data_IF_123835271312
#
_entry.id   IF_123835271312
#
_cell.length_a   1.000
_cell.length_b   1.000
_cell.length_c   1.000
_cell.angle_alpha   90.00
_cell.angle_beta   90.00
_cell.angle_gamma   90.00
#
_symmetry.space_group_name_H-M   'P 1'
#
loop_
_entity.id
_entity.type
_entity.pdbx_description
1 polymer ?
#
# COMPACT_ATOMS: atom_id res chain seq x y z
N UNK A 1 17.87 -14.39 -13.05
CA UNK A 1 18.87 -13.53 -12.33
C UNK A 1 17.79 -12.76 -10.93
N UNK A 2 18.32 -12.82 -9.72
CA UNK A 2 17.46 -12.39 -8.65
C UNK A 2 17.56 -10.74 -8.68
N UNK A 3 16.43 -9.92 -8.35
CA UNK A 3 16.30 -8.75 -8.06
C UNK A 3 16.99 -7.87 -7.48
N UNK A 4 18.15 -7.10 -7.65
CA UNK A 4 18.38 -6.56 -6.52
C UNK A 4 19.21 -4.96 -7.16
N UNK A 5 18.22 -3.91 -5.99
CA UNK A 5 17.99 -2.43 -5.88
C UNK A 5 19.34 -1.77 -6.13
N UNK A 6 20.26 -1.26 -6.62
CA UNK A 6 21.19 -0.59 -7.14
C UNK A 6 21.28 0.52 -5.67
N UNK A 7 20.19 0.67 -4.80
CA UNK A 7 20.11 1.47 -3.71
C UNK A 7 19.68 0.87 -2.54
N UNK A 8 20.09 1.71 -1.50
CA UNK A 8 19.78 1.20 -0.16
C UNK A 8 17.92 1.22 -0.19
N UNK A 9 17.05 0.52 0.65
CA UNK A 9 15.65 0.98 0.82
C UNK A 9 15.61 2.44 1.68
N UNK A 10 14.77 3.25 1.31
CA UNK A 10 14.83 4.42 1.82
C UNK A 10 13.85 3.82 3.09
N UNK A 11 12.82 3.28 3.30
CA UNK A 11 11.88 3.60 4.48
C UNK A 11 12.25 2.14 5.09
N UNK A 12 11.99 2.21 6.56
CA UNK A 12 12.43 1.15 7.36
C UNK A 12 10.93 0.64 8.02
N UNK A 13 10.49 -0.35 7.51
CA UNK A 13 9.42 -0.57 8.08
C UNK A 13 8.97 -0.55 9.49
N UNK A 14 9.77 -0.68 10.54
CA UNK A 14 9.92 -0.26 12.06
C UNK A 14 9.12 1.02 12.36
N UNK A 15 10.05 2.26 11.69
CA UNK A 15 9.54 3.80 11.39
C UNK A 15 8.24 4.16 11.10
N UNK A 16 8.10 3.31 10.08
CA UNK A 16 6.16 3.04 9.11
C UNK A 16 5.76 2.68 10.31
N UNK A 17 5.53 1.37 10.93
CA UNK A 17 4.62 0.76 11.89
C UNK A 17 4.80 1.89 13.47
N UNK A 18 6.02 2.22 13.67
CA UNK A 18 5.52 3.36 14.49
C UNK A 18 4.90 4.62 14.35
N UNK A 19 4.41 4.56 12.96
CA UNK A 19 4.14 5.98 12.66
C UNK A 19 2.60 5.69 12.79
N UNK A 20 2.40 4.61 11.88
CA UNK A 20 1.11 4.39 11.99
C UNK A 20 0.25 3.68 13.38
N UNK A 21 1.15 3.50 14.15
CA UNK A 21 0.21 3.07 15.97
C UNK A 21 0.20 4.46 16.47
N UNK A 22 1.04 5.06 15.99
CA UNK A 22 0.53 6.87 16.91
C UNK A 22 -0.52 7.15 16.04
N UNK A 23 -0.77 6.97 14.81
CA UNK A 23 -2.14 7.33 14.11
C UNK A 23 -3.63 6.02 14.54
N UNK A 24 -3.02 5.57 15.12
CA UNK A 24 -4.42 4.40 15.97
C UNK A 24 -5.43 5.51 16.44
N UNK A 25 -6.98 5.04 16.11
CA UNK A 25 -7.98 5.29 17.15
C UNK A 25 -8.14 6.96 17.05
N UNK A 26 -7.35 7.57 15.86
CA UNK A 26 -7.85 9.23 15.35
C UNK A 26 -8.87 9.48 14.33
N UNK A 27 -9.70 10.09 14.53
CA UNK A 27 -10.56 10.12 13.57
C UNK A 27 -9.69 10.22 11.81
N UNK A 28 -10.17 9.85 10.84
CA UNK A 28 -9.52 9.30 9.45
C UNK A 28 -9.50 10.50 9.10
N UNK A 29 -9.38 11.83 9.09
CA UNK A 29 -9.07 12.83 8.60
C UNK A 29 -7.80 13.24 9.38
N UNK A 30 -7.66 13.42 10.77
CA UNK A 30 -6.54 13.48 11.26
C UNK A 30 -5.84 12.24 11.69
N UNK A 31 -5.98 11.23 11.09
CA UNK A 31 -5.27 9.75 10.72
C UNK A 31 -4.00 10.08 10.00
N UNK A 32 -4.55 10.47 8.79
CA UNK A 32 -4.14 10.33 7.38
C UNK A 32 -3.12 11.83 7.50
N UNK A 33 -3.95 12.85 8.05
CA UNK A 33 -2.76 14.07 8.15
C UNK A 33 -1.52 13.37 9.01
N UNK A 34 -1.99 12.86 10.05
CA UNK A 34 -0.78 12.56 10.80
C UNK A 34 -0.01 12.03 10.55
N UNK A 35 -0.23 10.76 9.39
CA UNK A 35 0.64 9.61 9.06
C UNK A 35 1.34 10.29 7.86
N UNK A 36 0.73 11.15 6.69
CA UNK A 36 1.53 12.13 5.98
C UNK A 36 2.72 13.42 6.54
N UNK A 37 2.43 13.91 7.68
CA UNK A 37 3.10 14.72 8.25
C UNK A 37 4.30 14.03 9.31
N UNK A 38 4.17 12.97 9.53
CA UNK A 38 5.10 12.63 10.73
C UNK A 38 6.06 12.01 9.42
N UNK A 39 5.32 11.31 8.28
CA UNK A 39 7.10 10.66 7.16
C UNK A 39 7.13 11.74 6.77
N UNK A 40 6.29 12.84 6.41
CA UNK A 40 7.75 13.64 5.81
C UNK A 40 8.54 14.45 6.52
N UNK A 41 8.52 14.20 8.03
CA UNK A 41 9.65 14.79 9.37
C UNK A 41 10.36 13.61 9.17
N UNK A 42 10.22 12.27 9.13
CA UNK A 42 11.31 11.31 8.62
C UNK A 42 12.41 11.28 7.34
N UNK A 43 11.20 11.35 6.61
CA UNK A 43 11.87 11.06 5.09
C UNK A 43 11.54 12.56 4.23
N UNK A 44 12.36 13.60 4.70
CA UNK A 44 11.65 15.06 3.88
C UNK A 44 12.01 15.00 2.28
N UNK A 45 11.06 14.99 1.72
CA UNK A 45 11.01 15.57 -0.01
C UNK A 45 11.08 14.24 -0.62
N UNK A 46 10.45 13.02 -0.13
CA UNK A 46 9.89 12.24 -0.43
C UNK A 46 8.77 11.76 -0.13
N UNK A 47 7.71 12.65 0.82
CA UNK A 47 6.56 11.86 0.89
C UNK A 47 5.63 13.39 0.08
N UNK A 48 4.30 12.97 -1.08
CA UNK A 48 3.51 13.62 -1.08
C UNK A 48 2.28 13.66 0.15
N UNK A 49 2.59 15.11 0.50
CA UNK A 49 1.48 15.20 1.99
C UNK A 49 0.41 15.38 1.82
N UNK A 50 -0.45 16.28 0.31
CA UNK A 50 -1.35 16.38 -0.08
C UNK A 50 -2.23 15.29 -0.64
N UNK A 51 -3.32 14.43 0.56
CA UNK A 51 -3.62 13.56 0.05
C UNK A 51 -4.65 13.49 -1.92
N UNK A 52 -4.48 12.55 -2.61
CA UNK A 52 -5.39 12.82 -3.80
C UNK A 52 -5.79 11.16 -4.08
N UNK A 53 -6.73 11.14 -3.71
CA UNK A 53 -7.64 9.87 -3.24
C UNK A 53 -8.24 9.26 -4.61
N UNK A 54 -7.97 7.94 -4.89
CA UNK A 54 -8.66 7.42 -6.26
C UNK A 54 -8.62 6.19 -5.81
N UNK A 55 -9.84 5.45 -6.68
CA UNK A 55 -10.09 4.25 -6.87
C UNK A 55 -9.05 3.20 -7.11
N UNK A 56 -9.18 2.18 -5.95
CA UNK A 56 -8.29 0.84 -6.11
C UNK A 56 -8.94 -0.44 -6.52
N UNK A 57 -8.82 -1.46 -7.37
CA UNK A 57 -9.75 -2.16 -8.11
C UNK A 57 -8.55 -3.57 -8.11
N UNK A 58 -8.18 -4.52 -7.52
CA UNK A 58 -7.26 -5.41 -8.02
C UNK A 58 -8.11 -6.62 -7.41
N UNK A 59 -7.83 -7.76 -8.14
CA UNK A 59 -7.93 -8.91 -7.57
C UNK A 59 -9.28 -9.05 -6.75
N UNK A 60 -10.82 -8.71 -7.19
CA UNK A 60 -11.61 -8.72 -6.15
C UNK A 60 -11.70 -8.08 -5.31
N UNK A 61 -10.56 -7.38 -4.39
CA UNK A 61 -10.43 -6.12 -3.48
C UNK A 61 -10.97 -5.31 -4.10
N UNK A 62 -11.49 -4.27 -3.99
CA UNK A 62 -11.97 -2.79 -3.79
C UNK A 62 -11.64 -1.68 -2.84
N UNK A 63 -11.17 -0.74 -3.28
CA UNK A 63 -11.23 0.37 -2.23
C UNK A 63 -10.34 1.77 -2.89
N UNK A 64 -10.24 2.48 -1.84
CA UNK A 64 -9.73 3.67 -2.06
C UNK A 64 -8.42 3.92 -1.59
N UNK A 65 -7.78 4.64 -2.19
CA UNK A 65 -6.00 4.85 -1.90
C UNK A 65 -5.73 6.65 -2.15
N UNK A 66 -4.55 6.81 -1.25
CA UNK A 66 -3.64 8.14 -1.88
C UNK A 66 -2.27 7.36 -1.51
N UNK A 67 -1.41 8.17 -2.86
CA UNK A 67 -0.38 7.40 -2.66
C UNK A 67 0.88 8.81 -2.57
N UNK A 68 1.58 8.32 -1.21
CA UNK A 68 2.28 9.19 -0.48
C UNK A 68 3.68 9.05 -1.38
N UNK A 69 3.94 8.09 -1.53
CA UNK A 69 5.64 7.84 -2.25
C UNK A 69 4.95 6.71 -3.44
N UNK A 70 6.43 6.87 -4.48
CA UNK A 70 6.24 5.67 -5.45
C UNK A 70 7.50 6.21 -5.94
N UNK A 71 8.44 5.12 -6.31
CA UNK A 71 9.47 4.94 -7.20
C UNK A 71 9.88 3.81 -7.85
N UNK A 72 11.08 3.26 -8.67
CA UNK A 72 10.82 2.00 -9.66
C UNK A 72 11.24 1.23 -8.51
N UNK A 73 11.24 1.09 -7.13
CA UNK A 73 11.80 -0.11 -6.29
C UNK A 73 10.99 0.29 -4.91
N UNK A 74 10.63 0.99 -4.18
CA UNK A 74 9.72 1.35 -3.34
C UNK A 74 7.98 2.33 -3.80
N UNK A 75 6.97 2.09 -2.67
CA UNK A 75 6.24 2.72 -2.74
C UNK A 75 5.53 2.92 -1.21
N UNK A 76 4.86 3.75 -1.09
CA UNK A 76 3.97 4.11 0.31
C UNK A 76 2.47 4.78 0.15
N UNK A 77 1.72 4.22 0.71
CA UNK A 77 0.17 4.47 0.31
C UNK A 77 -0.31 4.18 1.29
N UNK A 78 -1.60 4.51 1.46
CA UNK A 78 -3.29 4.69 2.64
C UNK A 78 -3.96 4.05 1.72
N UNK A 79 -4.38 2.75 2.14
CA UNK A 79 -5.01 2.33 1.35
C UNK A 79 -6.69 1.78 2.50
N UNK A 80 -7.55 2.03 2.26
CA UNK A 80 -8.96 1.17 3.06
C UNK A 80 -9.84 1.61 2.27
N UNK A 81 -11.38 0.79 2.70
CA UNK A 81 -12.57 0.34 2.76
C UNK A 81 -13.67 1.09 3.42
N UNK A 82 -14.40 2.13 3.87
CA UNK A 82 -15.34 2.13 4.17
C UNK A 82 -16.59 1.43 4.29
N UNK A 83 -16.73 -0.16 3.20
CA UNK A 83 -17.64 -1.09 3.12
C UNK A 83 -17.49 -2.43 3.14
N UNK A 84 -16.35 -2.17 3.17
CA UNK A 84 -15.09 -3.90 3.46
C UNK A 84 -15.16 -4.35 2.46
N UNK A 85 -14.24 -5.41 2.26
CA UNK A 85 -13.85 -5.66 0.57
C UNK A 85 -13.25 -7.01 0.82
N UNK A 86 -13.20 -8.25 -0.04
CA UNK A 86 -12.77 -9.47 -0.04
C UNK A 86 -12.09 -9.88 -1.16
N UNK A 87 -11.02 -10.70 -1.60
CA UNK A 87 -10.18 -11.16 -2.49
C UNK A 87 -8.66 -11.53 -2.47
N UNK A 88 -8.41 -11.92 -3.45
CA UNK A 88 -7.03 -12.33 -3.75
C UNK A 88 -5.84 -11.38 -3.79
N UNK A 89 -4.74 -11.49 -2.54
CA UNK A 89 -3.96 -10.87 -2.36
C UNK A 89 -2.70 -10.05 -3.77
N UNK A 90 -2.71 -11.01 -4.65
CA UNK A 90 -1.60 -10.79 -5.66
C UNK A 90 -0.45 -11.95 -5.34
N UNK A 91 0.08 -12.10 -6.55
CA UNK A 91 1.41 -12.53 -6.20
C UNK A 91 2.26 -11.60 -6.37
N UNK A 92 2.94 -11.02 -5.56
CA UNK A 92 4.23 -10.23 -6.34
C UNK A 92 5.55 -10.47 -6.30
N UNK A 93 6.42 -9.41 -7.23
CA UNK A 93 7.95 -9.50 -7.12
C UNK A 93 8.84 -8.91 -5.92
N UNK A 94 7.61 -7.83 -4.91
CA UNK A 94 7.85 -7.33 -3.88
C UNK A 94 7.74 -7.73 -2.59
N UNK A 95 7.80 -7.29 -1.29
CA UNK A 95 7.80 -7.95 -0.08
C UNK A 95 6.84 -6.44 0.22
N UNK A 96 5.81 -6.65 0.89
CA UNK A 96 4.15 -5.52 1.42
C UNK A 96 4.19 -5.76 2.11
N UNK A 97 4.78 -4.83 3.32
CA UNK A 97 4.28 -4.38 4.67
C UNK A 97 2.94 -3.73 5.23
N UNK A 98 1.57 -4.37 5.66
CA UNK A 98 0.90 -3.48 5.84
C UNK A 98 0.21 -2.97 7.05
N UNK A 99 0.58 -2.28 7.56
CA UNK A 99 0.34 -1.72 8.76
C UNK A 99 -0.91 -0.72 8.97
N UNK A 100 -1.70 -1.29 10.00
CA UNK A 100 -3.41 -1.30 10.52
C UNK A 100 -3.60 -0.08 11.05
N UNK A 101 -3.93 0.80 10.63
CA UNK A 101 -4.25 2.00 11.49
C UNK A 101 -6.16 2.21 11.72
N UNK A 102 -6.65 1.84 11.58
CA UNK A 102 -8.14 1.40 11.85
C UNK A 102 -8.89 0.14 10.95
N UNK A 103 -10.14 -0.68 12.19
CA UNK A 103 -10.55 -1.76 11.66
C UNK A 103 -9.84 -3.09 12.03
N UNK A 104 -10.34 -3.81 11.12
CA UNK A 104 -9.64 -5.65 11.05
C UNK A 104 -9.55 -5.72 9.75
N UNK A 105 -8.67 -7.04 9.47
CA UNK A 105 -8.20 -7.56 8.60
C UNK A 105 -7.92 -8.88 8.54
N UNK A 106 -8.68 -10.07 7.69
CA UNK A 106 -8.57 -11.06 7.88
C UNK A 106 -7.74 -12.08 6.69
N UNK A 107 -6.64 -12.83 6.97
CA UNK A 107 -5.80 -13.32 5.76
C UNK A 107 -5.86 -14.60 6.09
N UNK A 108 -5.43 -15.48 5.12
CA UNK A 108 -4.62 -16.66 4.94
C UNK A 108 -4.06 -17.05 3.74
N UNK A 109 -3.04 -17.88 3.99
CA UNK A 109 -1.76 -18.05 3.57
C UNK A 109 -2.09 -19.58 2.46
N UNK A 110 -1.33 -20.25 1.33
CA UNK A 110 -1.68 -21.41 0.72
C UNK A 110 -0.79 -22.50 2.04
N UNK A 111 -0.02 -22.33 2.57
CA UNK A 111 0.46 -23.17 3.68
C UNK A 111 0.26 -22.96 5.47
N UNK A 112 -1.22 -22.10 5.48
CA UNK A 112 -1.67 -21.81 6.58
C UNK A 112 -3.72 -21.48 6.29
N UNK A 113 -3.74 -22.67 5.45
CA UNK A 113 -5.25 -22.44 4.72
C UNK A 113 -6.19 -22.56 5.84
N UNK A 114 -5.78 -23.52 6.56
CA UNK A 114 -6.92 -24.14 7.88
C UNK A 114 -7.59 -22.87 8.73
N UNK A 115 -6.48 -22.14 9.01
CA UNK A 115 -6.35 -21.16 9.91
C UNK A 115 -6.67 -19.65 9.15
N UNK A 116 -7.34 -18.61 9.76
CA UNK A 116 -7.17 -17.50 9.41
C UNK A 116 -6.07 -16.62 10.04
N UNK A 117 -5.76 -15.80 10.12
CA UNK A 117 -5.14 -14.41 10.64
C UNK A 117 -5.76 -13.08 11.23
N UNK A 118 -5.47 -12.60 12.25
CA UNK A 118 -6.80 -11.37 12.30
C UNK A 118 -5.62 -10.64 12.82
N UNK A 119 -5.43 -9.21 11.72
CA UNK A 119 -5.39 -7.88 12.14
C UNK A 119 -5.93 -6.92 12.43
N UNK A 120 -5.39 -6.08 13.30
CA UNK A 120 -6.28 -5.15 14.23
C UNK A 120 -5.85 -3.35 13.77
N UNK A 121 -6.08 -2.74 14.48
CA UNK A 121 -5.54 -1.43 14.32
C UNK A 121 -4.25 -1.61 15.01
N UNK A 122 -3.05 -1.07 15.00
CA UNK A 122 -2.08 -1.30 15.45
C UNK A 122 -0.94 -2.26 15.19
N UNK A 123 -1.84 -3.54 14.57
CA UNK A 123 -0.79 -4.86 13.81
C UNK A 123 0.01 -4.06 12.59
N UNK A 124 0.75 -5.52 12.60
CA UNK A 124 1.52 -5.29 11.30
C UNK A 124 1.67 -6.51 10.83
N UNK A 125 0.84 -7.06 9.42
CA UNK A 125 0.97 -7.92 8.27
C UNK A 125 2.10 -7.82 7.04
N UNK A 126 2.40 -9.07 6.87
CA UNK A 126 3.76 -8.76 6.19
C UNK A 126 3.36 -10.15 4.82
N UNK A 127 3.36 -9.72 3.60
CA UNK A 127 3.36 -10.92 2.56
C UNK A 127 4.87 -10.75 1.82
N UNK A 128 5.18 -11.80 2.02
CA UNK A 128 6.68 -11.82 1.19
C UNK A 128 6.69 -11.92 -0.11
N UNK A 129 7.74 -11.77 -1.11
CA UNK A 129 7.88 -12.00 -2.61
C UNK A 129 7.52 -13.23 -2.70
N UNK A 130 6.70 -13.73 -3.53
CA UNK A 130 6.07 -14.59 -4.48
C UNK A 130 4.77 -15.15 -3.66
N UNK A 131 4.62 -14.61 -2.48
CA UNK A 131 3.64 -15.36 -1.25
C UNK A 131 2.40 -15.11 -1.86
N UNK A 132 1.52 -15.18 -1.65
CA UNK A 132 -0.16 -15.16 -1.74
C UNK A 132 -0.99 -15.31 -0.54
N UNK A 133 -1.74 -14.56 -0.23
CA UNK A 133 -3.04 -14.42 0.70
C UNK A 133 -4.67 -14.22 -0.34
N UNK A 134 -5.55 -14.92 1.09
CA UNK A 134 -6.88 -14.77 0.64
C UNK A 134 -6.50 -13.42 1.50
N UNK A 135 -7.74 -12.49 1.53
CA UNK A 135 -7.81 -11.39 1.95
C UNK A 135 -9.20 -10.54 2.34
N UNK A 136 -9.86 -10.52 3.78
CA UNK A 136 -10.93 -10.18 3.80
C UNK A 136 -10.73 -8.39 5.00
N UNK A 137 -10.96 -7.48 4.07
CA UNK A 137 -10.84 -6.44 4.49
C UNK A 137 -12.15 -5.21 5.57
N UNK A 138 -12.32 -5.86 6.51
CA UNK A 138 -13.31 -5.05 6.90
C UNK A 138 -14.17 -3.42 6.97
N UNK A 139 -15.39 -3.06 7.27
CA UNK A 139 -16.02 -2.06 6.69
C UNK A 139 -15.12 -1.10 7.75
N UNK A 140 -14.65 0.34 7.15
CA UNK A 140 -13.77 1.14 8.25
C UNK A 140 -12.69 0.59 8.50
N UNK A 141 -11.79 -0.35 7.98
CA UNK A 141 -10.54 -0.49 7.73
C UNK A 141 -9.75 0.45 6.95
N UNK A 142 -8.71 0.77 7.61
CA UNK A 142 -7.53 1.70 6.84
C UNK A 142 -6.38 0.74 6.87
N UNK A 143 -5.15 0.67 6.36
CA UNK A 143 -4.05 0.79 6.34
C UNK A 143 -2.75 1.51 6.25
N UNK A 144 -1.69 1.61 6.35
CA UNK A 144 -0.28 2.45 5.97
C UNK A 144 0.22 1.17 5.31
N UNK A 145 0.25 1.26 3.55
CA UNK A 145 0.81 -0.25 3.08
C UNK A 145 2.24 0.25 2.55
N UNK A 146 3.46 -0.49 2.39
CA UNK A 146 4.84 -0.31 2.03
C UNK A 146 5.27 -1.47 1.19
N UNK A 147 5.45 -1.16 -0.13
CA UNK A 147 6.11 -2.17 -0.58
C UNK A 147 7.49 -1.70 -1.40
N UNK A 148 8.23 -2.96 -1.22
CA UNK A 148 9.79 -3.03 -1.63
C UNK A 148 10.23 -3.95 -2.80
N UNK A 149 10.45 -3.55 -3.68
CA UNK A 149 10.62 -4.48 -5.07
C UNK A 149 11.11 -4.11 -6.12
N UNK A 150 11.02 -4.81 -7.50
CA UNK A 150 10.44 -4.02 -8.84
C UNK A 150 9.12 -3.49 -8.77
N UNK A 151 8.62 -2.59 -7.80
CA UNK A 151 7.14 -1.73 -7.94
C UNK A 151 6.65 -1.64 -9.39
N UNK A 152 7.39 -1.49 -10.25
CA UNK A 152 6.29 -1.46 -12.15
C UNK A 152 5.84 -3.24 -12.38
N UNK A 153 6.57 -3.94 -11.67
CA UNK A 153 5.74 -5.19 -11.76
C UNK A 153 4.39 -5.25 -10.73
N UNK A 154 4.12 -4.64 -10.40
CA UNK A 154 2.79 -4.69 -9.44
C UNK A 154 1.58 -4.44 -10.13
N UNK A 155 1.90 -2.91 -10.84
CA UNK A 155 0.63 -2.19 -11.80
C UNK A 155 0.02 -3.62 -12.53
N UNK A 156 0.09 -3.95 -13.38
CA UNK A 156 -0.99 -4.68 -14.49
C UNK A 156 -1.38 -5.42 -13.40
N UNK A 157 -1.34 -6.09 -11.84
CA UNK A 157 -2.01 -6.44 -10.89
C UNK A 157 -3.39 -5.53 -10.50
N UNK A 158 -2.42 -4.44 -10.01
CA UNK A 158 -2.89 -3.39 -9.35
C UNK A 158 -4.14 -2.64 -10.37
N UNK A 159 -4.05 -2.90 -11.65
CA UNK A 159 -5.18 -2.46 -12.53
C UNK A 159 -6.05 -3.18 -13.03
N UNK A 160 -5.84 -4.66 -12.71
CA UNK A 160 -6.91 -5.77 -13.09
C UNK A 160 -7.89 -5.70 -13.10
N UNK A 161 -8.77 -5.17 -11.75
CA UNK A 161 -10.43 -4.70 -11.84
C UNK A 161 -10.72 -3.70 -12.87
N UNK A 162 -9.30 -2.73 -12.55
CA UNK A 162 -9.85 -1.49 -13.71
C UNK A 162 -9.79 -1.84 -15.23
N UNK A 163 -9.16 -2.62 -15.09
CA UNK A 163 -9.04 -3.26 -16.82
C UNK A 163 -10.43 -3.95 -17.25
N UNK A 164 -10.45 -5.09 -16.07
CA UNK A 164 -11.48 -6.07 -16.43
C UNK A 164 -13.04 -5.27 -16.01
N UNK A 165 -13.21 -3.84 -15.75
CA UNK A 165 -14.58 -3.15 -15.89
C UNK A 165 -14.63 -2.47 -16.62
N UNK A 166 -13.79 -1.83 -17.62
CA UNK A 166 -13.11 -0.81 -18.63
C UNK A 166 -13.06 0.32 -17.73
N UNK A 167 -12.63 0.40 -16.38
CA UNK A 167 -12.50 2.07 -15.78
C UNK A 167 -11.70 2.57 -16.35
N UNK A 168 -11.29 3.19 -17.27
CA UNK A 168 -10.02 3.90 -17.76
C UNK A 168 -10.02 5.02 -17.05
N UNK A 169 -10.88 5.77 -16.32
CA UNK A 169 -10.54 6.73 -15.28
C UNK A 169 -9.62 6.39 -14.12
N UNK A 170 -9.39 5.19 -13.45
CA UNK A 170 -9.06 4.57 -12.43
C UNK A 170 -7.90 4.22 -13.28
N UNK A 171 -7.47 3.59 -14.49
CA UNK A 171 -6.37 3.26 -14.99
C UNK A 171 -5.45 4.54 -15.58
N UNK A 172 -6.27 5.75 -15.77
CA UNK A 172 -5.64 7.37 -16.54
C UNK A 172 -5.00 7.64 -14.83
N UNK A 173 -5.58 7.60 -13.88
CA UNK A 173 -5.32 8.52 -12.96
C UNK A 173 -4.28 7.94 -11.90
N UNK A 174 -4.44 6.43 -12.14
CA UNK A 174 -3.13 5.40 -11.29
C UNK A 174 -1.88 5.49 -12.16
N UNK A 175 -2.29 5.78 -13.19
CA UNK A 175 -0.61 5.56 -13.73
C UNK A 175 -0.22 7.00 -13.99
N UNK A 176 -1.40 8.14 -14.00
CA UNK A 176 -0.64 9.60 -13.66
C UNK A 176 -0.35 10.02 -12.33
N UNK A 177 -0.55 9.51 -11.26
CA UNK A 177 -0.59 10.26 -10.62
C UNK A 177 0.92 8.94 -9.60
N UNK A 178 0.90 7.77 -9.96
CA UNK A 178 2.68 7.03 -9.29
C UNK A 178 3.38 7.23 -11.01
N UNK A 179 3.47 8.13 -11.84
CA UNK A 179 3.81 8.32 -12.99
C UNK A 179 4.82 9.49 -12.77
N UNK A 180 4.08 10.56 -12.23
CA UNK A 180 4.14 11.85 -11.56
C UNK A 180 5.59 11.71 -10.20
N UNK A 181 5.07 10.67 -9.54
CA UNK A 181 5.90 10.12 -8.13
C UNK A 181 7.39 9.65 -8.31
N UNK A 182 6.66 8.84 -9.70
CA UNK A 182 8.42 8.14 -9.65
C UNK A 182 8.95 8.95 -10.57
N UNK A 183 8.80 9.79 -11.44
CA UNK A 183 9.90 10.91 -12.39
C UNK A 183 10.48 12.27 -11.22
N UNK A 184 8.99 12.33 -10.42
CA UNK A 184 9.91 13.18 -8.54
C UNK A 184 11.21 12.55 -8.16
N UNK A 185 10.96 11.28 -7.72
CA UNK A 185 12.19 10.38 -6.91
C UNK A 185 13.32 10.59 -8.25
N UNK A 186 13.20 10.08 -9.24
CA UNK A 186 14.20 10.10 -9.96
C UNK A 186 15.01 11.27 -10.37
N UNK A 187 14.51 12.38 -10.61
CA UNK A 187 14.87 13.81 -10.52
C UNK A 187 15.46 13.98 -9.36
N UNK A 188 15.45 13.40 -7.86
CA UNK A 188 16.26 13.17 -6.29
C UNK A 188 16.98 12.35 -6.80
N UNK A 189 17.54 11.17 -7.62
CA UNK A 189 18.37 10.95 -7.98
C UNK A 189 18.31 9.45 -7.37
N UNK A 190 16.76 9.12 -6.67
CA UNK A 190 16.64 7.32 -5.96
C UNK A 190 16.01 6.60 -7.36
N UNK A 191 16.76 5.92 -7.56
CA UNK A 191 16.71 5.08 -8.61
C UNK A 191 16.91 3.57 -7.84
#
# INVERSE_FOLDING_TARGET
>A
MPWRPRTAPLFDPEVLHAVARRAVGLPHDKMVRRVSEELEQHYPGHIETRPNWMLSLAGGVMGIMTVLHGSLSEYVLIFGTPVGSEGFSGRYRIDIHDFMLAGEMWTYTESEFAERRVYRAGDAAFLARREAKGVRIFEGAWMLEYGRGPVPTVLPFALSGAIGTLEMRTIARTIGVYGRLVARELLQGKI
#
